data_IF_127472275742
#
_entry.id   IF_127472275742
#
_cell.length_a   1.000
_cell.length_b   1.000
_cell.length_c   1.000
_cell.angle_alpha   90.00
_cell.angle_beta   90.00
_cell.angle_gamma   90.00
#
_symmetry.space_group_name_H-M   'P 1'
#
loop_
_entity.id
_entity.type
_entity.pdbx_description
1 polymer ?
#
# COMPACT_ATOMS: atom_id res chain seq x y z
N UNK A 1 4.46 -65.16 5.73
CA UNK A 1 3.25 -63.56 5.61
C UNK A 1 1.92 -64.22 6.41
N UNK A 2 1.18 -64.23 6.04
CA UNK A 2 0.89 -62.16 6.35
C UNK A 2 0.12 -61.64 7.64
N UNK A 3 0.54 -60.55 7.44
CA UNK A 3 -0.85 -59.02 8.41
C UNK A 3 -0.68 -59.59 9.96
N UNK A 4 -0.36 -58.66 10.72
CA UNK A 4 -0.58 -57.86 12.21
C UNK A 4 -0.46 -56.64 11.93
N UNK A 5 -2.11 -56.27 11.76
CA UNK A 5 -2.20 -54.87 12.58
C UNK A 5 -3.05 -55.25 13.91
N UNK A 6 -1.98 -54.62 14.95
CA UNK A 6 -2.70 -54.46 16.09
C UNK A 6 -3.31 -53.35 16.19
N UNK A 7 -4.41 -52.63 16.50
CA UNK A 7 -5.26 -51.59 17.49
C UNK A 7 -4.93 -51.55 18.13
N UNK A 8 -4.46 -49.96 18.59
CA UNK A 8 -4.54 -49.17 19.85
C UNK A 8 -5.03 -49.76 20.80
N UNK A 9 -4.59 -50.25 22.08
CA UNK A 9 -5.11 -50.50 23.86
C UNK A 9 -4.90 -49.12 23.91
N UNK A 10 -6.34 -48.56 24.66
CA UNK A 10 -6.68 -47.35 25.39
C UNK A 10 -6.29 -48.01 26.36
N UNK A 11 -5.13 -46.99 27.38
CA UNK A 11 -4.72 -46.94 28.79
C UNK A 11 -6.25 -45.85 29.21
N UNK A 12 -6.92 -47.12 30.45
CA UNK A 12 -7.58 -46.04 31.23
C UNK A 12 -6.49 -45.50 32.50
N UNK A 13 -6.89 -44.19 33.02
CA UNK A 13 -5.61 -43.76 33.97
C UNK A 13 -7.09 -43.56 34.73
N UNK A 14 -7.01 -44.30 35.93
CA UNK A 14 -8.00 -43.94 37.27
C UNK A 14 -7.72 -42.93 37.92
N UNK A 15 -8.61 -42.60 38.63
CA UNK A 15 -9.03 -40.95 39.45
C UNK A 15 -7.87 -41.06 40.98
N UNK A 16 -7.19 -39.92 40.62
CA UNK A 16 -6.96 -39.10 42.55
C UNK A 16 -7.36 -38.19 42.80
N UNK A 17 -8.38 -38.00 43.79
CA UNK A 17 -8.61 -36.93 44.59
C UNK A 17 -8.85 -35.55 44.47
N UNK A 18 -10.04 -34.95 44.86
CA UNK A 18 -10.46 -33.51 45.22
C UNK A 18 -9.32 -33.23 46.45
N UNK A 19 -9.47 -32.20 45.71
CA UNK A 19 -9.49 -31.05 47.44
C UNK A 19 -9.89 -29.51 47.07
N UNK A 20 -10.95 -29.23 47.93
CA UNK A 20 -11.57 -28.24 47.94
C UNK A 20 -11.84 -26.80 48.11
N UNK A 21 -12.40 -26.32 47.52
CA UNK A 21 -12.32 -24.79 47.43
C UNK A 21 -13.04 -23.77 48.27
N UNK A 22 -12.38 -22.96 49.18
CA UNK A 22 -12.26 -22.48 50.44
C UNK A 22 -12.57 -20.86 50.07
N UNK A 23 -14.02 -20.02 50.59
CA UNK A 23 -14.02 -18.96 50.72
C UNK A 23 -14.79 -17.79 49.77
N UNK A 24 -15.92 -17.84 49.83
CA UNK A 24 -16.74 -16.54 49.53
C UNK A 24 -16.84 -15.55 50.66
N UNK A 25 -16.56 -14.19 50.30
CA UNK A 25 -17.12 -12.70 51.56
C UNK A 25 -17.48 -11.95 50.58
N UNK A 26 -18.68 -11.88 51.06
CA UNK A 26 -19.44 -10.46 50.88
C UNK A 26 -19.26 -9.54 51.72
N UNK A 27 -19.27 -8.36 50.80
CA UNK A 27 -19.63 -6.64 51.91
C UNK A 27 -20.45 -5.87 51.28
N UNK A 28 -21.62 -5.43 51.79
CA UNK A 28 -22.85 -4.48 51.59
C UNK A 28 -22.09 -3.21 51.80
N UNK A 29 -23.34 -2.19 51.67
CA UNK A 29 -22.40 -1.18 51.72
C UNK A 29 -22.84 0.25 52.42
N UNK A 30 -21.55 0.98 52.95
CA UNK A 30 -21.17 2.22 53.81
C UNK A 30 -21.00 3.04 52.84
N UNK A 31 -21.96 4.34 53.13
CA UNK A 31 -22.13 5.75 52.49
C UNK A 31 -22.27 6.66 53.84
N UNK A 32 -22.41 8.25 53.50
CA UNK A 32 -21.11 8.33 53.42
C UNK A 32 -20.36 9.95 54.65
N UNK A 33 -19.40 10.22 54.72
CA UNK A 33 -19.25 11.31 55.75
C UNK A 33 -18.06 12.27 55.20
N UNK A 34 -18.07 14.12 55.14
CA UNK A 34 -18.32 15.13 54.18
C UNK A 34 -17.12 15.83 54.36
N UNK A 35 -17.12 16.45 53.25
CA UNK A 35 -15.93 17.87 52.55
C UNK A 35 -15.90 18.30 53.17
N UNK A 36 -14.99 19.66 53.37
CA UNK A 36 -15.17 20.18 51.93
C UNK A 36 -13.53 21.07 51.93
N UNK A 37 -13.22 21.62 51.09
CA UNK A 37 -13.62 22.35 49.83
C UNK A 37 -12.27 22.69 48.51
N UNK A 38 -13.03 22.97 47.79
CA UNK A 38 -12.79 23.90 46.48
C UNK A 38 -11.38 24.05 46.12
N UNK A 39 -11.11 24.04 44.91
CA UNK A 39 -11.47 24.65 43.53
C UNK A 39 -11.27 24.39 42.45
N UNK A 40 -11.64 24.91 41.19
CA UNK A 40 -12.12 24.21 39.75
C UNK A 40 -10.83 24.27 39.04
N UNK A 41 -10.57 23.22 38.14
CA UNK A 41 -10.68 23.82 36.22
C UNK A 41 -11.12 22.45 35.76
N UNK A 42 -12.16 22.53 34.99
CA UNK A 42 -12.63 21.97 33.58
C UNK A 42 -11.40 21.46 32.36
N UNK A 43 -11.41 20.42 32.27
CA UNK A 43 -10.84 19.94 30.93
C UNK A 43 -11.56 18.65 30.75
N UNK A 44 -11.20 18.47 29.38
CA UNK A 44 -12.91 17.25 29.23
C UNK A 44 -11.52 16.18 28.72
N UNK A 45 -12.07 14.87 29.16
CA UNK A 45 -11.82 13.49 28.42
C UNK A 45 -12.54 13.07 27.52
N UNK A 46 -12.37 12.26 26.25
CA UNK A 46 -12.66 12.21 25.01
C UNK A 46 -13.95 11.07 25.49
N UNK A 47 -15.45 10.72 25.79
CA UNK A 47 -16.17 10.18 25.56
C UNK A 47 -16.33 9.34 24.15
N UNK A 48 -15.58 7.87 24.36
CA UNK A 48 -16.09 6.86 23.50
C UNK A 48 -17.40 6.81 22.89
N UNK A 49 -18.11 6.94 21.93
CA UNK A 49 -19.79 6.69 21.24
C UNK A 49 -19.46 5.39 21.10
N UNK A 50 -20.24 4.21 20.74
CA UNK A 50 -20.73 2.89 20.15
C UNK A 50 -21.08 3.35 19.14
N UNK A 51 -20.33 3.52 17.75
CA UNK A 51 -20.93 3.30 16.41
C UNK A 51 -22.21 2.32 16.77
N UNK A 52 -23.35 2.61 16.43
CA UNK A 52 -24.45 1.65 16.32
C UNK A 52 -24.89 1.49 14.42
N UNK A 53 -24.20 0.32 14.26
CA UNK A 53 -24.90 -0.36 13.21
C UNK A 53 -26.69 -0.17 12.82
N UNK A 54 -27.08 0.49 11.62
CA UNK A 54 -28.30 0.71 11.25
C UNK A 54 -28.42 -1.07 11.08
N UNK A 55 -29.45 -1.54 11.43
CA UNK A 55 -30.77 -2.97 11.06
C UNK A 55 -31.14 -2.27 10.00
N UNK A 56 -31.31 -3.28 8.88
CA UNK A 56 -32.51 -2.86 8.27
C UNK A 56 -33.67 -3.52 8.24
N UNK A 57 -34.86 -2.95 7.99
CA UNK A 57 -36.12 -2.96 7.76
C UNK A 57 -36.28 -3.97 6.58
N UNK A 58 -37.54 -4.54 6.47
CA UNK A 58 -37.45 -5.47 5.45
C UNK A 58 -38.48 -5.50 3.91
N UNK A 59 -37.59 -6.30 3.35
CA UNK A 59 -38.76 -5.98 2.18
C UNK A 59 -38.52 -5.34 1.07
N UNK A 60 -37.52 -5.13 0.09
CA UNK A 60 -37.45 -4.70 -1.43
C UNK A 60 -37.07 -6.11 -2.13
N UNK A 61 -37.47 -6.62 -3.56
CA UNK A 61 -36.95 -7.65 -3.89
C UNK A 61 -35.93 -6.98 -5.18
N UNK A 62 -35.08 -7.58 -5.87
CA UNK A 62 -33.76 -6.64 -6.64
C UNK A 62 -34.52 -6.78 -8.23
N UNK A 63 -34.54 -4.99 -8.57
CA UNK A 63 -35.05 -4.60 -9.39
C UNK A 63 -35.40 -5.46 -10.53
N UNK A 64 -35.85 -6.00 -11.01
CA UNK A 64 -35.96 -6.27 -12.42
C UNK A 64 -36.04 -5.18 -13.41
N UNK A 65 -35.62 -5.43 -14.73
CA UNK A 65 -35.47 -4.08 -15.62
C UNK A 65 -36.94 -4.49 -16.37
N UNK A 66 -37.44 -3.92 -15.55
CA UNK A 66 -38.96 -3.60 -16.47
C UNK A 66 -38.98 -2.28 -17.89
N UNK A 67 -39.30 -3.03 -18.67
CA UNK A 67 -39.44 -1.94 -20.11
C UNK A 67 -40.70 -0.90 -19.54
N UNK A 68 -40.02 0.20 -20.05
CA UNK A 68 -41.04 1.19 -19.35
C UNK A 68 -42.36 0.95 -20.41
N UNK A 69 -43.46 0.89 -19.69
CA UNK A 69 -44.79 1.02 -19.26
C UNK A 69 -45.41 1.70 -20.53
N UNK A 70 -45.52 1.86 -21.77
CA UNK A 70 -46.04 3.12 -22.67
C UNK A 70 -47.13 3.00 -22.22
N UNK A 71 -47.54 3.87 -21.08
CA UNK A 71 -49.02 4.35 -21.19
C UNK A 71 -49.26 5.87 -21.64
N UNK A 72 -49.54 5.66 -23.01
CA UNK A 72 -50.30 7.09 -23.54
C UNK A 72 -50.38 6.03 -25.19
N UNK A 73 -51.32 4.76 -25.47
CA UNK A 73 -52.01 4.36 -26.54
C UNK A 73 -53.06 4.10 -26.73
N UNK A 74 -53.90 5.17 -26.73
CA UNK A 74 -55.07 5.59 -26.74
C UNK A 74 -55.38 4.77 -27.96
N UNK A 75 -56.23 3.73 -27.92
CA UNK A 75 -56.35 2.71 -29.01
C UNK A 75 -58.01 2.84 -29.43
N UNK A 76 -58.08 3.80 -29.70
CA UNK A 76 -59.56 4.56 -30.24
C UNK A 76 -59.65 3.96 -31.73
N UNK A 77 -60.19 2.75 -32.07
CA UNK A 77 -61.03 2.81 -33.73
C UNK A 77 -62.13 3.82 -34.03
N UNK A 78 -61.98 4.93 -34.28
CA UNK A 78 -62.92 5.58 -35.13
C UNK A 78 -63.89 4.83 -36.05
N UNK A 79 -64.80 3.78 -35.40
CA UNK A 79 -65.36 3.65 -37.05
C UNK A 79 -66.68 4.49 -36.97
N UNK A 80 -66.61 5.18 -37.93
CA UNK A 80 -67.51 5.96 -37.90
C UNK A 80 -68.92 5.93 -38.42
N UNK A 81 -69.39 6.09 -37.21
CA UNK A 81 -71.28 5.77 -37.01
C UNK A 81 -71.88 5.96 -38.46
N UNK A 82 -72.74 5.13 -38.96
CA UNK A 82 -73.81 4.89 -40.12
C UNK A 82 -74.48 5.80 -39.82
N UNK A 83 -74.73 6.86 -39.43
CA UNK A 83 -75.22 8.08 -39.55
C UNK A 83 -74.47 9.14 -40.15
N UNK A 84 -72.92 9.05 -40.35
CA UNK A 84 -72.41 10.01 -41.24
C UNK A 84 -72.32 9.40 -42.50
N UNK A 85 -73.05 8.70 -42.93
CA UNK A 85 -73.76 7.99 -44.01
C UNK A 85 -74.57 8.36 -44.90
N UNK A 86 -75.98 8.50 -44.28
CA UNK A 86 -77.27 9.54 -44.33
C UNK A 86 -77.31 10.45 -44.62
N UNK A 87 -76.71 11.33 -44.58
CA UNK A 87 -77.15 12.84 -44.58
C UNK A 87 -76.28 13.63 -45.98
N UNK A 88 -75.44 12.71 -46.57
CA UNK A 88 -74.53 13.15 -48.13
C UNK A 88 -75.96 13.05 -49.34
N UNK A 89 -75.99 14.07 -49.25
CA UNK A 89 -77.13 14.39 -50.80
C UNK A 89 -76.87 13.94 -51.86
N UNK A 90 -77.96 13.04 -52.40
CA UNK A 90 -77.33 12.32 -53.96
C UNK A 90 -76.88 13.16 -54.50
N UNK A 91 -75.84 13.80 -55.19
CA UNK A 91 -75.69 14.27 -56.69
C UNK A 91 -75.74 13.29 -57.45
N UNK A 92 -76.72 12.71 -57.69
CA UNK A 92 -77.04 11.80 -59.43
C UNK A 92 -76.56 12.93 -60.77
N UNK A 93 -75.36 12.30 -61.03
CA UNK A 93 -75.21 13.12 -62.96
C UNK A 93 -74.05 11.98 -62.97
N UNK A 94 -74.61 11.12 -63.81
CA UNK A 94 -74.28 10.67 -65.54
C UNK A 94 -73.29 9.43 -64.91
N UNK A 95 -72.76 8.61 -64.49
CA UNK A 95 -71.57 7.57 -64.96
C UNK A 95 -71.62 7.20 -66.42
N UNK A 96 -71.16 8.21 -67.21
CA UNK A 96 -70.59 7.68 -68.63
C UNK A 96 -69.78 9.14 -69.43
N UNK A 97 -68.77 9.32 -69.17
CA UNK A 97 -67.78 10.01 -69.68
C UNK A 97 -66.57 9.22 -70.18
N UNK A 98 -66.53 8.70 -71.79
CA UNK A 98 -65.27 8.45 -71.95
C UNK A 98 -63.97 8.50 -72.39
N UNK A 99 -63.40 7.81 -71.33
CA UNK A 99 -61.90 8.03 -70.95
C UNK A 99 -60.63 8.30 -72.44
N UNK A 100 -60.97 9.36 -73.33
CA UNK A 100 -60.43 9.03 -74.24
C UNK A 100 -60.84 10.32 -75.13
N UNK A 101 -59.76 11.49 -75.10
CA UNK A 101 -58.96 11.96 -75.68
C UNK A 101 -58.88 13.66 -74.68
N UNK A 102 -57.24 13.25 -74.66
CA UNK A 102 -56.60 14.31 -75.17
C UNK A 102 -55.03 14.10 -74.09
N UNK A 103 -54.57 13.31 -74.94
CA UNK A 103 -53.00 13.42 -75.17
C UNK A 103 -52.27 15.01 -75.17
N UNK A 104 -52.48 15.73 -73.93
CA UNK A 104 -50.74 16.32 -73.42
C UNK A 104 -49.87 15.77 -73.11
N UNK A 105 -49.21 15.36 -74.18
CA UNK A 105 -47.77 14.68 -74.01
C UNK A 105 -46.65 15.58 -73.40
N UNK A 106 -46.63 14.73 -71.91
CA UNK A 106 -45.85 15.59 -70.63
C UNK A 106 -44.26 15.61 -71.84
N UNK A 107 -43.88 16.22 -72.08
CA UNK A 107 -42.53 16.08 -72.46
C UNK A 107 -41.35 15.87 -72.10
N UNK A 108 -40.89 14.69 -72.50
CA UNK A 108 -39.93 14.18 -71.25
C UNK A 108 -40.03 14.34 -69.93
N UNK A 109 -39.94 12.75 -69.40
CA UNK A 109 -39.54 12.33 -68.21
C UNK A 109 -37.86 13.09 -68.12
N UNK A 110 -37.71 13.63 -66.68
CA UNK A 110 -36.33 14.22 -66.62
C UNK A 110 -35.24 13.01 -66.43
N UNK A 111 -34.47 12.80 -67.53
CA UNK A 111 -33.85 11.73 -67.00
C UNK A 111 -32.61 11.78 -66.43
N UNK A 112 -32.63 13.21 -66.34
CA UNK A 112 -31.23 13.86 -65.75
C UNK A 112 -31.59 13.61 -63.95
N UNK A 113 -32.46 13.28 -63.45
CA UNK A 113 -32.49 13.11 -61.57
C UNK A 113 -32.18 11.79 -61.70
N UNK A 114 -32.41 10.61 -62.26
CA UNK A 114 -31.83 9.55 -62.36
C UNK A 114 -30.56 8.97 -62.47
N UNK A 115 -29.91 10.13 -63.13
CA UNK A 115 -28.36 10.13 -63.34
C UNK A 115 -27.78 10.32 -62.72
N UNK A 116 -28.17 11.69 -61.65
CA UNK A 116 -27.55 12.31 -60.53
C UNK A 116 -27.52 11.37 -59.73
N UNK A 117 -29.05 10.42 -59.54
CA UNK A 117 -29.20 9.75 -58.43
C UNK A 117 -28.04 8.71 -58.31
N UNK A 118 -27.72 8.14 -59.20
CA UNK A 118 -26.59 6.81 -59.86
C UNK A 118 -25.60 7.13 -59.48
N UNK A 119 -25.32 8.49 -59.84
CA UNK A 119 -23.83 9.11 -59.83
C UNK A 119 -23.60 9.27 -58.30
N UNK A 120 -25.03 9.61 -57.53
CA UNK A 120 -24.14 9.75 -55.89
C UNK A 120 -24.13 8.58 -55.31
N UNK A 121 -24.99 7.64 -55.51
CA UNK A 121 -25.17 6.06 -55.26
C UNK A 121 -24.01 5.26 -55.67
N UNK A 122 -22.97 5.46 -56.71
CA UNK A 122 -22.20 4.87 -57.47
C UNK A 122 -21.00 5.44 -56.43
N UNK A 123 -20.44 7.20 -56.33
CA UNK A 123 -19.86 7.83 -55.29
C UNK A 123 -19.98 7.07 -54.22
N UNK A 124 -20.73 6.79 -53.74
CA UNK A 124 -21.27 6.53 -52.22
C UNK A 124 -20.56 5.00 -52.14
N UNK A 125 -20.98 4.03 -52.80
CA UNK A 125 -20.33 2.93 -53.03
C UNK A 125 -18.74 2.80 -53.42
N UNK A 126 -18.24 3.47 -54.42
CA UNK A 126 -16.74 3.85 -54.32
C UNK A 126 -16.38 4.04 -53.05
N UNK A 127 -16.94 5.35 -52.45
CA UNK A 127 -16.14 5.74 -51.14
C UNK A 127 -16.37 4.66 -50.07
N UNK A 128 -17.74 4.02 -49.97
CA UNK A 128 -17.40 2.69 -49.08
C UNK A 128 -16.47 1.80 -48.93
N UNK A 129 -15.99 1.36 -50.49
CA UNK A 129 -14.91 0.45 -50.61
C UNK A 129 -14.18 0.82 -49.93
N UNK A 130 -13.20 2.15 -50.47
CA UNK A 130 -12.44 2.82 -50.18
C UNK A 130 -11.75 3.20 -48.48
N UNK A 131 -13.41 3.25 -47.58
CA UNK A 131 -13.30 3.47 -46.57
C UNK A 131 -12.91 2.10 -45.72
N UNK A 132 -13.13 0.90 -45.94
CA UNK A 132 -13.35 -0.83 -45.89
C UNK A 132 -11.64 -0.93 -46.16
N UNK A 133 -11.56 -0.46 -47.06
CA UNK A 133 -9.83 -1.26 -47.27
C UNK A 133 -9.26 -0.47 -46.35
N UNK A 134 -9.50 0.98 -46.16
CA UNK A 134 -8.76 1.80 -45.50
C UNK A 134 -8.53 1.50 -43.69
N UNK A 135 -9.85 1.33 -43.53
CA UNK A 135 -10.53 0.45 -42.36
C UNK A 135 -9.53 -1.12 -41.85
N UNK A 136 -9.52 -1.72 -42.77
CA UNK A 136 -8.60 -2.92 -43.00
C UNK A 136 -7.35 -2.70 -42.39
N UNK A 137 -6.74 -1.91 -42.79
CA UNK A 137 -5.16 -1.75 -42.79
C UNK A 137 -5.29 -0.80 -41.05
N UNK A 138 -6.42 0.27 -40.75
CA UNK A 138 -6.31 0.64 -39.44
C UNK A 138 -6.34 -0.67 -38.83
N UNK A 139 -7.10 -1.35 -38.99
CA UNK A 139 -8.06 -2.49 -37.44
C UNK A 139 -6.87 -3.22 -37.47
N UNK A 140 -6.31 -3.60 -39.19
CA UNK A 140 -4.56 -4.51 -38.69
C UNK A 140 -3.78 -3.72 -37.93
N UNK A 141 -3.44 -2.65 -38.30
CA UNK A 141 -2.33 -1.81 -37.37
C UNK A 141 -2.66 -1.90 -35.51
N UNK A 142 -4.32 -1.63 -35.69
CA UNK A 142 -4.63 -1.71 -34.70
C UNK A 142 -4.34 -2.98 -33.67
N UNK A 143 -4.59 -4.18 -34.40
CA UNK A 143 -4.38 -5.76 -33.74
C UNK A 143 -2.64 -5.70 -33.70
N UNK A 144 -1.97 -5.67 -34.53
CA UNK A 144 -0.60 -5.32 -33.86
C UNK A 144 -0.33 -4.73 -32.83
N UNK A 145 -0.24 -3.12 -32.72
CA UNK A 145 0.14 -2.88 -31.34
C UNK A 145 -0.60 -3.40 -30.15
N UNK A 146 -1.67 -3.72 -30.39
CA UNK A 146 -2.58 -4.86 -29.27
C UNK A 146 -1.78 -6.10 -29.28
N UNK A 147 -1.15 -6.52 -29.52
CA UNK A 147 -0.59 -7.90 -29.74
C UNK A 147 0.66 -7.61 -28.85
N UNK A 148 1.57 -6.41 -29.41
CA UNK A 148 2.76 -6.09 -28.84
C UNK A 148 2.40 -5.68 -27.55
N UNK A 149 1.48 -5.00 -27.14
CA UNK A 149 1.05 -4.78 -25.90
C UNK A 149 0.94 -5.57 -24.81
N UNK A 150 -0.07 -6.55 -25.48
CA UNK A 150 -0.03 -7.97 -24.69
C UNK A 150 0.89 -8.71 -24.41
N UNK A 151 1.96 -8.97 -25.61
CA UNK A 151 3.28 -9.78 -25.48
C UNK A 151 4.03 -8.71 -24.06
N UNK A 152 4.20 -7.89 -24.51
CA UNK A 152 4.95 -6.38 -23.31
C UNK A 152 4.54 -6.91 -21.32
N UNK A 153 2.73 -6.88 -21.32
CA UNK A 153 2.60 -6.74 -20.57
C UNK A 153 2.37 -8.95 -20.15
N UNK A 154 2.37 -9.49 -20.67
CA UNK A 154 2.79 -10.98 -20.48
C UNK A 154 4.09 -10.78 -19.65
N UNK A 155 4.69 -10.47 -20.60
CA UNK A 155 6.31 -10.01 -20.00
C UNK A 155 7.02 -10.13 -18.89
N UNK A 156 6.20 -8.52 -18.83
CA UNK A 156 6.46 -8.18 -16.96
C UNK A 156 5.71 -8.95 -16.22
N UNK A 157 4.25 -9.23 -16.55
CA UNK A 157 3.77 -10.43 -15.84
C UNK A 157 4.65 -11.47 -15.41
N UNK A 158 4.88 -12.50 -15.93
CA UNK A 158 6.00 -13.09 -15.93
C UNK A 158 7.40 -12.99 -15.27
N UNK A 159 8.11 -11.89 -15.71
CA UNK A 159 9.18 -11.42 -15.11
C UNK A 159 8.69 -10.92 -13.43
N UNK A 160 7.63 -10.11 -13.66
CA UNK A 160 7.01 -9.96 -11.98
C UNK A 160 6.64 -10.93 -11.23
N UNK A 161 6.11 -12.29 -11.82
CA UNK A 161 6.12 -13.64 -11.17
C UNK A 161 7.62 -14.08 -10.66
N UNK A 162 8.61 -14.39 -11.60
CA UNK A 162 9.37 -14.39 -11.50
C UNK A 162 10.75 -14.06 -10.25
N UNK A 163 10.52 -12.18 -10.34
CA UNK A 163 10.96 -11.98 -9.14
C UNK A 163 10.38 -12.01 -7.70
N UNK A 164 9.27 -12.30 -7.72
CA UNK A 164 8.43 -12.51 -6.83
C UNK A 164 8.78 -13.69 -6.27
N UNK A 165 8.59 -15.12 -6.50
CA UNK A 165 9.26 -16.40 -6.14
C UNK A 165 10.67 -16.12 -6.12
N UNK A 166 11.63 -15.46 -6.68
CA UNK A 166 13.15 -15.93 -6.34
C UNK A 166 13.29 -14.73 -5.45
N UNK A 167 12.69 -13.31 -4.95
CA UNK A 167 12.33 -12.79 -2.99
C UNK A 167 11.89 -13.68 -2.80
N UNK A 168 10.92 -14.24 -2.49
CA UNK A 168 10.18 -15.76 -1.62
C UNK A 168 11.30 -16.59 -1.21
N UNK A 169 12.16 -17.29 -2.36
CA UNK A 169 13.38 -17.94 -2.13
C UNK A 169 14.53 -17.25 -1.39
N UNK A 170 15.39 -16.37 -1.10
CA UNK A 170 15.65 -15.72 -0.84
C UNK A 170 15.79 -14.86 0.61
N UNK A 171 14.33 -15.30 0.68
CA UNK A 171 13.85 -14.72 2.40
C UNK A 171 13.99 -16.37 2.85
N UNK A 172 13.52 -16.82 2.40
CA UNK A 172 13.19 -18.39 2.91
C UNK A 172 14.92 -18.82 3.63
N UNK A 173 15.75 -18.93 2.47
CA UNK A 173 16.49 -19.15 2.77
C UNK A 173 17.74 -18.54 3.86
N UNK A 174 17.33 -17.26 3.53
CA UNK A 174 18.31 -16.17 5.04
C UNK A 174 17.75 -16.63 5.77
N UNK A 175 16.43 -17.07 6.27
CA UNK A 175 15.99 -17.05 7.77
C UNK A 175 16.25 -18.67 8.01
N UNK A 176 16.40 -19.22 7.17
CA UNK A 176 16.75 -20.65 7.75
C UNK A 176 18.23 -21.00 7.62
N UNK A 177 18.94 -20.18 7.09
CA UNK A 177 20.22 -20.11 7.32
C UNK A 177 20.98 -19.71 8.94
N UNK A 178 21.49 -20.42 9.48
CA UNK A 178 22.41 -20.14 10.84
C UNK A 178 24.03 -20.60 10.73
N UNK A 179 24.73 -20.71 9.47
CA UNK A 179 25.61 -20.53 9.55
C UNK A 179 26.13 -19.04 9.00
N UNK A 180 27.97 -18.57 8.74
CA UNK A 180 27.72 -17.12 8.39
C UNK A 180 28.02 -17.41 6.54
N UNK A 181 28.69 -18.59 6.59
CA UNK A 181 28.73 -19.37 4.94
C UNK A 181 27.31 -18.97 4.54
N UNK A 182 26.17 -19.43 5.11
CA UNK A 182 25.12 -19.51 4.56
C UNK A 182 24.33 -17.87 3.76
N UNK A 183 25.09 -17.15 4.96
CA UNK A 183 24.47 -15.89 4.91
C UNK A 183 25.11 -15.11 4.05
N UNK A 184 26.69 -14.73 4.13
CA UNK A 184 27.28 -14.21 3.07
C UNK A 184 26.61 -14.01 1.65
N UNK A 185 26.32 -15.18 1.49
CA UNK A 185 25.89 -15.11 -0.41
C UNK A 185 24.58 -14.23 -0.50
N UNK A 186 24.01 -14.46 0.73
CA UNK A 186 22.18 -13.65 0.72
C UNK A 186 22.24 -12.18 0.99
N UNK A 187 23.46 -11.69 1.63
CA UNK A 187 23.39 -10.50 2.35
C UNK A 187 24.12 -9.29 0.90
N UNK A 188 23.67 -7.96 1.29
CA UNK A 188 24.21 -6.55 0.46
C UNK A 188 25.65 -6.54 1.35
N UNK A 189 26.58 -5.85 0.24
CA UNK A 189 28.08 -5.71 0.77
C UNK A 189 28.63 -6.66 1.49
N UNK A 190 29.07 -7.89 1.03
CA UNK A 190 29.02 -9.32 1.67
C UNK A 190 30.81 -9.10 1.88
N UNK A 191 31.35 -8.48 1.50
CA UNK A 191 33.21 -7.76 2.22
C UNK A 191 33.09 -6.88 3.66
N UNK A 192 32.53 -5.94 3.59
CA UNK A 192 32.30 -5.25 4.51
C UNK A 192 31.12 -5.26 5.69
N UNK A 193 30.07 -6.33 5.37
CA UNK A 193 28.96 -6.99 6.66
C UNK A 193 29.45 -8.11 7.19
N UNK A 194 30.55 -9.03 6.62
CA UNK A 194 30.86 -10.58 7.12
C UNK A 194 31.38 -10.22 8.75
N UNK A 195 32.61 -9.17 8.77
CA UNK A 195 33.28 -9.07 9.98
C UNK A 195 32.03 -8.91 11.42
N UNK A 196 31.11 -7.99 10.27
CA UNK A 196 30.01 -7.70 11.35
C UNK A 196 29.35 -8.58 11.67
N UNK A 197 29.04 -9.37 11.24
CA UNK A 197 28.29 -10.96 11.50
C UNK A 197 28.58 -11.75 12.41
N UNK A 198 30.17 -11.77 12.04
CA UNK A 198 31.26 -12.91 12.95
C UNK A 198 31.05 -12.21 14.37
N UNK A 199 31.38 -10.74 14.34
CA UNK A 199 31.23 -10.06 15.71
C UNK A 199 30.23 -10.50 16.50
N UNK A 200 28.53 -10.06 16.04
CA UNK A 200 27.49 -9.95 16.25
C UNK A 200 27.47 -11.29 17.38
N UNK A 201 27.47 -12.19 16.31
CA UNK A 201 27.12 -13.89 16.20
C UNK A 201 27.65 -14.19 17.27
N UNK A 202 28.97 -13.93 17.56
CA UNK A 202 29.43 -14.55 19.02
C UNK A 202 29.39 -14.37 20.16
N UNK A 203 27.96 -13.05 20.45
CA UNK A 203 27.42 -12.71 21.46
C UNK A 203 25.72 -13.16 21.27
N UNK A 204 25.30 -13.13 20.67
CA UNK A 204 24.05 -13.46 19.94
C UNK A 204 23.93 -14.08 18.48
N UNK A 205 24.04 -15.21 18.62
CA UNK A 205 24.37 -16.38 17.33
C UNK A 205 22.99 -16.15 17.20
N UNK A 206 22.74 -16.10 15.67
CA UNK A 206 21.39 -16.55 14.75
C UNK A 206 20.61 -17.72 14.77
N UNK A 207 19.75 -17.77 14.80
CA UNK A 207 18.81 -18.65 15.31
C UNK A 207 17.58 -19.29 14.15
N UNK A 208 17.92 -20.25 13.44
CA UNK A 208 17.42 -20.91 12.19
C UNK A 208 15.45 -20.28 12.65
N UNK A 209 15.05 -19.85 11.67
CA UNK A 209 13.50 -19.52 11.50
C UNK A 209 12.80 -20.31 10.49
N UNK A 210 11.99 -20.96 10.87
CA UNK A 210 11.01 -21.46 9.82
C UNK A 210 9.94 -20.57 8.96
N UNK A 211 10.79 -20.31 7.75
CA UNK A 211 9.95 -19.15 6.92
C UNK A 211 8.24 -19.90 6.72
N UNK A 212 7.07 -19.07 7.08
CA UNK A 212 6.02 -19.23 6.62
C UNK A 212 5.38 -19.40 5.20
N UNK A 213 5.38 -17.52 5.48
CA UNK A 213 4.51 -16.74 4.03
C UNK A 213 4.95 -15.01 4.36
N UNK A 214 5.48 -14.64 3.09
CA UNK A 214 5.27 -13.03 3.19
C UNK A 214 3.98 -12.61 3.17
N UNK A 215 3.72 -11.44 4.61
CA UNK A 215 2.74 -11.01 5.25
C UNK A 215 2.49 -9.66 4.31
N UNK A 216 3.34 -9.09 3.90
CA UNK A 216 3.71 -8.25 3.42
C UNK A 216 5.01 -8.11 1.95
N UNK A 217 4.51 -7.31 1.05
CA UNK A 217 6.00 -7.22 -0.01
C UNK A 217 5.61 -5.90 -0.96
N UNK A 218 6.13 -5.11 -0.22
CA UNK A 218 6.26 -3.56 -0.97
C UNK A 218 7.65 -3.13 -1.62
N UNK A 219 7.30 -2.76 -2.74
CA UNK A 219 8.68 -1.45 -3.78
C UNK A 219 8.87 -0.71 -3.14
N UNK A 220 9.94 -0.49 -2.77
CA UNK A 220 10.67 1.21 -2.48
C UNK A 220 11.42 1.25 -2.62
N UNK A 221 11.64 2.41 -3.42
CA UNK A 221 12.81 3.22 -4.03
C UNK A 221 13.95 4.47 -3.25
N UNK A 222 14.91 3.65 -3.29
CA UNK A 222 15.65 5.21 -1.79
C UNK A 222 17.26 5.14 -3.25
N UNK A 223 17.28 6.42 -3.25
CA UNK A 223 18.01 6.98 -3.64
C UNK A 223 18.36 6.48 -5.61
N UNK A 224 17.12 6.19 -5.93
CA UNK A 224 17.01 5.90 -7.32
C UNK A 224 17.49 4.13 -7.59
N UNK A 225 17.53 4.00 -6.17
CA UNK A 225 17.89 1.83 -6.16
C UNK A 225 16.85 1.43 -6.13
N UNK A 226 16.38 0.15 -6.68
CA UNK A 226 14.97 -0.64 -6.33
C UNK A 226 15.72 -1.42 -4.90
N UNK A 227 14.88 -1.15 -4.20
CA UNK A 227 14.19 -2.06 -2.96
C UNK A 227 12.60 -2.51 -2.45
N UNK A 228 13.33 -4.09 -1.73
CA UNK A 228 11.82 -4.64 -0.85
C UNK A 228 11.41 -4.39 -0.04
N UNK A 229 10.53 -3.83 0.37
CA UNK A 229 9.81 -4.20 2.05
C UNK A 229 9.40 -5.09 2.45
N UNK A 230 9.75 -6.05 3.09
CA UNK A 230 9.22 -7.77 3.38
C UNK A 230 9.03 -7.33 4.89
N UNK A 231 7.88 -8.17 5.15
CA UNK A 231 7.23 -8.46 6.47
C UNK A 231 7.34 -10.37 6.41
N UNK A 232 8.04 -11.25 7.11
CA UNK A 232 8.11 -12.48 6.69
C UNK A 232 7.49 -12.85 8.01
N UNK A 233 6.31 -13.82 7.83
CA UNK A 233 5.89 -14.70 8.85
C UNK A 233 6.72 -16.02 9.41
N UNK A 234 7.46 -15.85 10.80
CA UNK A 234 8.01 -17.21 10.40
C UNK A 234 7.25 -18.06 12.01
N UNK A 235 7.88 -19.01 12.01
CA UNK A 235 7.12 -20.12 12.57
C UNK A 235 7.59 -19.86 14.38
N UNK A 236 6.78 -19.90 15.32
CA UNK A 236 6.88 -19.79 16.70
C UNK A 236 7.91 -18.10 17.11
N UNK A 237 7.94 -17.28 16.37
CA UNK A 237 8.25 -16.21 16.30
C UNK A 237 7.79 -14.84 15.74
N UNK A 238 8.15 -13.56 16.65
CA UNK A 238 7.34 -12.47 15.76
C UNK A 238 7.72 -12.29 14.36
N UNK A 239 6.69 -11.77 13.25
CA UNK A 239 7.00 -11.78 12.06
C UNK A 239 8.54 -10.60 11.73
N UNK A 240 9.60 -10.68 11.13
CA UNK A 240 10.41 -9.99 11.07
C UNK A 240 10.53 -9.21 9.34
N UNK A 241 10.80 -8.12 9.63
CA UNK A 241 11.14 -7.21 8.85
C UNK A 241 12.40 -7.01 8.29
N UNK A 242 12.37 -7.36 6.80
CA UNK A 242 13.66 -7.01 6.06
C UNK A 242 13.44 -6.10 4.86
N UNK A 243 14.57 -5.60 4.75
CA UNK A 243 14.85 -4.98 3.52
C UNK A 243 15.62 -5.58 2.48
N UNK A 244 15.40 -5.92 1.15
CA UNK A 244 15.90 -6.18 0.17
C UNK A 244 16.06 -5.26 -1.14
N UNK A 245 17.62 -4.98 -1.44
CA UNK A 245 18.01 -4.62 -2.40
C UNK A 245 18.04 -5.54 -3.69
N UNK A 246 17.37 -5.06 -4.53
CA UNK A 246 17.77 -5.74 -6.15
C UNK A 246 18.66 -5.35 -7.20
N UNK A 247 19.96 -6.03 -7.09
CA UNK A 247 20.97 -5.65 -7.83
C UNK A 247 21.41 -6.06 -9.27
N UNK A 248 20.09 -6.56 -9.31
CA UNK A 248 20.25 -7.19 -11.02
C UNK A 248 18.57 -7.26 -11.17
N UNK A 249 18.34 -8.25 -12.40
CA UNK A 249 16.83 -8.35 -12.78
C UNK A 249 16.01 -8.91 -11.78
N UNK A 250 16.83 -10.01 -11.69
CA UNK A 250 16.63 -11.47 -10.75
C UNK A 250 17.17 -11.46 -9.22
N UNK A 251 18.39 -10.19 -9.29
CA UNK A 251 19.24 -10.73 -8.13
C UNK A 251 18.64 -9.83 -6.70
N UNK A 252 18.76 -10.49 -6.17
CA UNK A 252 18.38 -9.29 -4.42
C UNK A 252 19.01 -10.07 -3.48
N UNK A 253 19.62 -9.18 -2.83
CA UNK A 253 20.23 -9.41 -1.53
C UNK A 253 19.67 -8.50 -0.45
N UNK A 254 19.90 -9.24 1.08
CA UNK A 254 18.87 -8.52 2.01
C UNK A 254 20.32 -7.85 2.99
N UNK A 255 19.60 -6.65 3.02
CA UNK A 255 20.32 -5.72 4.42
C UNK A 255 20.15 -6.25 5.82
N UNK A 256 21.32 -6.74 5.88
CA UNK A 256 21.35 -7.40 7.24
C UNK A 256 21.53 -6.40 8.70
N UNK A 257 22.01 -5.17 8.27
CA UNK A 257 22.18 -4.57 8.95
C UNK A 257 20.78 -3.39 9.48
N UNK A 258 19.83 -3.87 8.56
CA UNK A 258 18.92 -3.13 8.93
C UNK A 258 17.43 -4.00 9.68
N UNK A 259 17.79 -5.12 9.53
CA UNK A 259 17.57 -5.86 9.63
C UNK A 259 17.53 -6.07 11.73
N UNK A 260 18.74 -6.72 11.79
CA UNK A 260 18.98 -6.59 13.01
C UNK A 260 19.38 -5.32 13.69
N UNK A 261 19.44 -4.61 12.92
CA UNK A 261 19.43 -2.87 13.50
C UNK A 261 20.86 -2.16 13.93
N UNK A 262 22.31 -2.60 13.38
CA UNK A 262 23.18 -2.67 13.72
C UNK A 262 23.77 -1.96 14.33
N UNK A 263 24.08 -2.17 15.81
CA UNK A 263 25.09 -0.49 16.22
C UNK A 263 26.30 -0.55 16.37
N UNK A 264 27.59 0.34 16.38
CA UNK A 264 28.65 0.32 16.85
C UNK A 264 29.11 0.04 18.03
N UNK A 265 28.07 0.62 19.04
CA UNK A 265 28.37 -0.19 20.24
C UNK A 265 26.72 -0.07 20.71
N UNK A 266 26.31 -0.97 21.65
CA UNK A 266 25.04 -1.06 22.36
C UNK A 266 24.67 0.56 22.84
N UNK A 267 23.31 1.15 22.55
CA UNK A 267 22.86 2.08 22.68
C UNK A 267 22.94 2.21 24.19
N UNK A 268 22.23 1.50 25.22
CA UNK A 268 22.44 1.91 26.25
C UNK A 268 23.76 2.41 27.48
N UNK A 269 24.54 1.29 26.30
CA UNK A 269 26.06 1.47 26.91
C UNK A 269 26.74 2.74 26.23
N UNK A 270 26.35 3.30 25.56
CA UNK A 270 26.91 5.07 24.89
C UNK A 270 25.98 5.82 25.72
N UNK A 271 25.02 5.48 25.89
CA UNK A 271 24.06 6.30 27.00
C UNK A 271 24.64 6.61 28.44
N UNK A 272 25.06 5.79 28.98
CA UNK A 272 25.60 5.68 30.38
C UNK A 272 27.12 5.78 30.50
N UNK A 273 28.21 4.93 29.94
CA UNK A 273 29.36 5.31 29.50
C UNK A 273 30.01 6.85 28.65
N UNK A 274 29.17 7.43 28.28
CA UNK A 274 29.17 8.89 27.71
C UNK A 274 30.46 8.88 27.49
N UNK A 275 31.15 7.75 26.22
CA UNK A 275 32.27 8.49 25.73
C UNK A 275 32.85 9.42 25.11
N UNK A 276 33.73 10.23 25.47
CA UNK A 276 34.16 11.84 25.52
C UNK A 276 34.80 11.56 24.54
N UNK A 277 34.81 12.55 23.47
CA UNK A 277 36.04 13.01 22.36
C UNK A 277 35.91 11.71 21.44
N UNK A 278 35.55 10.96 21.30
CA UNK A 278 34.76 10.12 19.97
C UNK A 278 33.60 9.71 19.28
N UNK A 279 33.49 10.28 18.10
CA UNK A 279 31.92 10.16 17.26
C UNK A 279 31.43 8.87 16.63
N UNK A 280 30.02 8.40 16.86
CA UNK A 280 29.72 6.90 16.35
C UNK A 280 28.70 7.28 15.70
N UNK A 281 28.55 5.96 14.86
CA UNK A 281 27.32 6.79 13.34
C UNK A 281 26.09 5.47 14.12
N UNK A 282 24.86 6.21 14.89
CA UNK A 282 23.95 5.45 14.73
C UNK A 282 22.96 5.18 14.44
N UNK A 283 22.18 3.76 14.29
CA UNK A 283 20.53 4.16 13.38
C UNK A 283 19.82 4.67 14.68
N UNK A 284 19.25 5.78 14.44
CA UNK A 284 18.25 5.95 15.47
C UNK A 284 17.09 6.66 14.69
N UNK A 285 15.79 6.62 15.48
CA UNK A 285 14.82 7.54 15.28
C UNK A 285 14.71 9.08 15.81
N UNK A 286 14.71 10.11 15.29
CA UNK A 286 14.39 11.48 15.43
C UNK A 286 13.44 11.91 15.62
N UNK A 287 12.86 12.85 16.54
CA UNK A 287 12.34 14.14 16.54
C UNK A 287 12.07 15.27 16.95
N UNK A 288 11.78 16.63 16.27
CA UNK A 288 11.97 17.80 16.97
C UNK A 288 11.68 17.43 18.31
N UNK A 289 12.47 18.92 19.08
CA UNK A 289 11.39 18.91 20.74
C UNK A 289 12.76 20.10 20.76
N UNK A 290 12.16 20.51 21.86
CA UNK A 290 12.56 22.00 22.84
C UNK A 290 12.86 21.77 23.67
N UNK A 291 13.93 20.39 24.30
CA UNK A 291 14.55 20.56 25.39
C UNK A 291 15.85 21.50 25.48
N UNK A 292 16.35 22.77 26.22
CA UNK A 292 17.46 23.42 26.03
C UNK A 292 18.16 23.23 27.50
N UNK A 293 19.75 23.04 27.36
CA UNK A 293 20.08 22.26 28.90
C UNK A 293 21.52 22.89 29.07
N UNK A 294 22.31 23.64 29.74
CA UNK A 294 23.30 24.18 29.97
C UNK A 294 24.29 24.37 28.72
N UNK A 295 24.96 23.73 28.45
CA UNK A 295 25.95 24.48 27.15
C UNK A 295 24.98 24.35 25.81
N UNK A 296 23.73 23.89 25.81
CA UNK A 296 22.85 24.03 24.81
C UNK A 296 21.57 24.91 24.97
N UNK A 297 21.80 25.48 25.85
CA UNK A 297 20.71 26.67 26.65
C UNK A 297 20.10 27.47 25.25
N UNK A 298 20.96 28.37 24.61
CA UNK A 298 21.00 28.55 23.50
C UNK A 298 20.15 28.73 22.57
N UNK A 299 18.52 28.43 22.03
CA UNK A 299 18.15 28.31 21.66
C UNK A 299 17.83 29.04 20.40
N UNK A 300 18.73 30.01 19.71
CA UNK A 300 19.25 30.99 18.74
C UNK A 300 20.28 30.30 18.10
N UNK A 301 21.54 30.01 18.99
CA UNK A 301 22.29 29.01 18.24
C UNK A 301 22.14 27.36 18.25
N UNK A 302 21.26 26.86 18.86
CA UNK A 302 20.86 25.29 18.73
C UNK A 302 19.41 24.58 18.58
N UNK A 303 19.75 23.84 17.65
CA UNK A 303 18.29 23.03 17.35
C UNK A 303 18.34 21.65 18.09
N UNK A 304 16.96 21.72 19.27
CA UNK A 304 16.94 20.24 19.91
C UNK A 304 15.98 18.91 19.09
N UNK A 305 16.57 17.95 19.06
CA UNK A 305 16.05 16.71 18.35
C UNK A 305 16.05 15.44 20.11
N UNK A 306 14.97 15.11 19.70
CA UNK A 306 14.67 13.77 20.91
C UNK A 306 15.36 12.56 19.41
N UNK A 307 16.22 11.93 20.37
CA UNK A 307 16.76 10.46 19.27
C UNK A 307 16.82 9.31 20.23
N UNK A 308 16.21 8.75 19.54
CA UNK A 308 15.92 6.84 20.18
C UNK A 308 16.18 5.62 19.34
N UNK A 309 17.35 5.01 20.07
CA UNK A 309 17.42 3.16 19.09
C UNK A 309 15.96 2.85 19.46
N UNK A 310 16.03 1.68 18.23
CA UNK A 310 15.10 0.02 18.50
C UNK A 310 15.63 -0.51 19.79
N UNK A 311 14.53 -0.96 19.89
CA UNK A 311 14.92 -1.88 21.43
C UNK A 311 15.30 -1.35 22.63
N UNK A 312 15.17 0.21 23.14
CA UNK A 312 15.62 0.76 24.10
C UNK A 312 14.56 2.06 24.58
N UNK A 313 14.60 2.39 25.63
CA UNK A 313 13.84 2.86 26.45
C UNK A 313 14.58 4.47 26.56
N UNK A 314 15.56 4.59 26.40
CA UNK A 314 16.92 5.35 26.13
C UNK A 314 16.46 6.61 25.84
N UNK A 315 16.67 7.20 26.09
CA UNK A 315 16.36 8.77 24.59
C UNK A 315 18.01 9.72 25.13
N UNK A 316 18.39 10.16 23.96
CA UNK A 316 18.83 11.80 24.18
C UNK A 316 18.53 12.58 23.66
N UNK A 317 19.48 14.21 23.77
CA UNK A 317 18.47 15.01 23.13
C UNK A 317 19.99 15.27 22.66
N UNK A 318 19.33 15.56 21.08
CA UNK A 318 20.78 15.75 19.87
C UNK A 318 20.35 16.79 19.43
N UNK A 319 21.56 17.89 19.52
CA UNK A 319 21.56 19.34 19.43
C UNK A 319 22.53 19.65 18.14
N UNK A 320 21.84 20.06 17.13
CA UNK A 320 22.60 20.62 15.98
C UNK A 320 22.48 22.33 15.53
N UNK A 321 23.53 22.94 14.79
CA UNK A 321 23.80 24.50 15.23
C UNK A 321 22.56 24.72 14.30
N UNK A 322 21.94 25.87 14.71
CA UNK A 322 20.55 26.72 14.44
C UNK A 322 20.49 27.01 12.91
N UNK A 323 21.49 27.51 12.06
CA UNK A 323 21.47 27.50 10.66
C UNK A 323 22.49 26.87 9.80
N UNK A 324 22.39 25.95 10.59
CA UNK A 324 23.11 24.55 9.73
C UNK A 324 22.28 24.02 9.00
N UNK A 325 23.00 23.43 7.93
CA UNK A 325 22.38 22.04 6.77
C UNK A 325 21.46 20.80 7.31
N UNK A 326 22.25 20.44 8.70
CA UNK A 326 21.57 19.84 9.26
C UNK A 326 20.81 19.83 10.17
N UNK A 327 20.37 20.69 10.83
CA UNK A 327 19.31 21.18 11.32
C UNK A 327 18.24 21.52 10.03
N UNK A 328 18.00 22.16 9.42
CA UNK A 328 17.29 22.09 8.59
C UNK A 328 16.92 20.90 7.78
N UNK A 329 17.80 20.18 7.77
CA UNK A 329 17.48 18.71 6.76
C UNK A 329 16.87 18.16 7.76
N UNK A 330 17.02 17.91 9.28
CA UNK A 330 16.54 17.30 10.33
C UNK A 330 15.18 17.44 10.69
N UNK A 331 14.70 19.03 10.78
CA UNK A 331 13.61 19.64 10.52
C UNK A 331 12.53 19.61 9.36
N UNK A 332 13.07 19.40 7.96
CA UNK A 332 11.78 19.24 7.11
C UNK A 332 11.83 18.05 6.82
N UNK A 333 12.38 16.67 7.40
CA UNK A 333 12.51 15.51 7.13
C UNK A 333 11.57 14.64 8.39
N UNK A 334 12.03 15.17 9.65
CA UNK A 334 10.74 14.81 10.34
C UNK A 334 9.62 15.41 10.23
N UNK A 335 9.01 16.40 10.12
CA UNK A 335 8.12 17.14 9.32
C UNK A 335 6.95 16.42 8.20
N UNK A 336 7.70 16.10 7.65
CA UNK A 336 7.30 15.03 6.33
C UNK A 336 7.58 14.26 6.49
N UNK A 337 7.82 13.26 7.60
CA UNK A 337 7.58 11.83 8.22
C UNK A 337 6.48 11.52 8.71
N UNK A 338 5.96 10.08 9.08
CA UNK A 338 4.78 9.57 9.87
C UNK A 338 5.02 9.66 10.79
N UNK A 339 4.04 10.70 12.01
CA UNK A 339 3.99 10.52 13.25
C UNK A 339 5.33 11.94 13.45
N UNK A 340 5.74 12.64 13.00
CA UNK A 340 6.78 13.08 12.78
C UNK A 340 8.01 12.85 13.71
N UNK A 341 8.50 11.42 13.04
CA UNK A 341 9.74 10.76 14.03
C UNK A 341 9.94 10.42 12.43
N UNK A 342 11.73 10.71 12.47
CA UNK A 342 12.33 10.32 11.09
C UNK A 342 13.19 9.17 11.44
N UNK A 343 13.45 7.99 10.75
CA UNK A 343 14.56 6.87 11.03
C UNK A 343 16.08 7.43 10.35
N UNK A 344 16.39 7.64 10.99
CA UNK A 344 18.18 7.99 9.75
C UNK A 344 19.56 7.75 10.58
N UNK A 345 20.42 7.72 9.83
CA UNK A 345 21.63 7.42 10.68
C UNK A 345 22.54 8.81 11.27
N UNK A 346 22.63 8.94 12.39
CA UNK A 346 23.60 10.19 12.74
C UNK A 346 24.93 9.91 13.33
N UNK A 347 25.92 10.85 13.07
CA UNK A 347 27.20 10.50 14.11
C UNK A 347 26.82 11.34 15.08
N UNK A 348 26.71 10.69 15.68
CA UNK A 348 26.65 11.84 17.57
C UNK A 348 27.95 11.55 18.31
N UNK A 349 28.32 12.71 18.91
CA UNK A 349 29.70 12.54 19.45
C UNK A 349 29.05 13.47 21.29
N UNK A 350 29.45 13.18 22.38
CA UNK A 350 29.09 13.86 23.65
C UNK A 350 30.47 14.57 23.40
N UNK A 351 30.28 15.94 23.75
CA UNK A 351 30.98 16.94 23.92
C UNK A 351 31.88 16.99 25.94
N UNK A 352 33.56 17.60 25.39
CA UNK A 352 33.97 16.65 26.60
C UNK A 352 33.43 17.75 27.77
N UNK A 353 33.80 17.19 29.18
CA UNK A 353 33.73 18.09 30.31
C UNK A 353 31.67 18.68 29.84
N UNK A 354 30.83 18.02 29.38
CA UNK A 354 29.48 18.14 29.40
C UNK A 354 28.59 18.50 30.37
N UNK A 355 28.29 19.33 30.94
CA UNK A 355 27.63 19.36 32.31
C UNK A 355 25.73 18.59 31.82
N UNK A 356 25.40 18.81 30.55
CA UNK A 356 24.27 18.20 29.59
C UNK A 356 24.09 16.72 30.08
N UNK A 357 23.85 15.86 31.23
CA UNK A 357 23.92 14.59 31.31
C UNK A 357 23.29 13.67 29.88
N UNK A 358 22.24 14.57 29.11
CA UNK A 358 21.62 13.43 28.03
C UNK A 358 22.09 14.04 26.74
N UNK A 359 22.52 15.12 26.61
CA UNK A 359 23.14 16.49 26.03
C UNK A 359 23.78 15.27 24.80
N UNK A 360 24.11 15.42 23.38
CA UNK A 360 24.49 14.75 22.39
C UNK A 360 24.94 15.70 21.33
N UNK A 361 25.90 16.09 20.81
CA UNK A 361 26.15 16.87 19.21
C UNK A 361 25.95 15.90 18.10
N UNK A 362 24.68 16.13 17.28
CA UNK A 362 24.76 15.59 15.89
C UNK A 362 25.94 16.52 14.89
N UNK A 363 26.89 15.25 14.42
CA UNK A 363 27.60 16.09 13.51
C UNK A 363 27.62 15.94 12.20
N UNK A 364 26.88 14.52 11.71
CA UNK A 364 26.75 14.49 10.43
C UNK A 364 25.04 13.69 10.30
N UNK A 365 24.61 13.82 9.22
CA UNK A 365 23.63 13.07 8.97
C UNK A 365 24.28 11.87 8.20
N UNK A 366 25.02 10.84 8.34
CA UNK A 366 25.36 10.14 7.80
C UNK A 366 24.55 9.16 6.42
N UNK A 367 23.21 8.92 6.82
CA UNK A 367 22.34 8.23 5.75
C UNK A 367 21.00 9.02 6.79
N UNK A 368 20.04 9.10 5.32
CA UNK A 368 18.78 9.84 5.30
C UNK A 368 17.97 8.51 6.03
N UNK A 369 18.10 7.42 5.94
CA UNK A 369 17.48 6.09 6.00
C UNK A 369 18.38 5.18 7.09
N UNK A 370 17.81 3.84 7.55
CA UNK A 370 18.52 2.80 8.21
C UNK A 370 19.75 2.36 7.21
N UNK A 371 20.01 2.43 6.21
CA UNK A 371 20.37 1.70 5.02
C UNK A 371 21.63 2.94 4.33
N UNK A 372 23.03 2.08 4.43
CA UNK A 372 24.33 2.99 3.54
C UNK A 372 23.66 2.23 2.15
N UNK A 373 23.75 3.08 1.24
CA UNK A 373 23.98 2.64 -0.06
C UNK A 373 25.08 2.75 -0.80
N UNK A 374 26.26 2.94 -0.21
CA UNK A 374 27.60 3.57 -0.58
C UNK A 374 28.60 2.99 0.99
N UNK A 375 29.29 2.27 0.23
CA UNK A 375 30.52 1.98 1.68
C UNK A 375 30.71 3.75 2.79
N UNK A 376 30.20 3.76 3.81
CA UNK A 376 30.26 4.26 4.88
C UNK A 376 31.59 5.18 4.54
N UNK A 377 32.84 3.73 4.25
CA UNK A 377 34.39 4.09 4.43
C UNK A 377 34.61 4.79 2.97
N UNK A 378 34.46 4.66 2.18
CA UNK A 378 34.35 5.58 0.64
C UNK A 378 33.75 7.12 0.93
N UNK A 379 33.00 7.59 1.75
CA UNK A 379 33.03 8.85 2.07
C UNK A 379 34.35 9.69 1.85
N UNK A 380 34.13 10.92 1.40
CA UNK A 380 35.22 11.75 1.62
C UNK A 380 35.55 12.69 2.86
#
# INVERSE_FOLDING_TARGET
>A
MPEHDPTPKLRVIEDQEETPAEGVVRLGPEKPEKAPNQRLQQDQAPTVRPIQEPRPAPNESPARLESASRDYFDGRSVEPGVEAILDQQVATETIETPWGGQEKRVSGIPYGWFLLIGLVVAGAGLWSILQTKKGEKNVAAAHETVREKVEKDEQKDAAARDLVAEVEKVVRSYLAADTIEDIVPLIRQPERVRPLIEKEWQTKPKVASKFRRLAMFQPATIEGKPFWVIRAEVENSPPENLLLEQTGDAEVKVDWETQVCHQPMPWNDYVSSRPSGQSFDFRVTVERDNFFSHEFSDASKWRCFRIGAKNSVERLFGYAPADSEIAKFLEAYCAGAPRKTASVILRLRFLPEAGSPRGVVIEKVVAPRWVYLKDPTDAP
#
